data_IF_684951476512
#
_entry.id   IF_684951476512
#
_cell.length_a   1.000
_cell.length_b   1.000
_cell.length_c   1.000
_cell.angle_alpha   90.00
_cell.angle_beta   90.00
_cell.angle_gamma   90.00
#
_symmetry.space_group_name_H-M   'P 1'
#
loop_
_entity.id
_entity.type
_entity.pdbx_description
1 polymer ?
#
# COMPACT_ATOMS: atom_id res chain seq x y z
N UNK A 1 61.68 -43.45 38.70
CA UNK A 1 60.96 -42.21 39.10
C UNK A 1 60.80 -41.75 37.64
N UNK A 2 59.67 -42.12 36.66
CA UNK A 2 59.02 -41.68 35.48
C UNK A 2 57.85 -41.10 35.69
N UNK A 3 57.91 -39.82 35.52
CA UNK A 3 56.84 -38.38 34.95
C UNK A 3 55.81 -38.93 34.06
N UNK A 4 54.67 -39.46 33.72
CA UNK A 4 54.31 -39.95 32.56
C UNK A 4 53.37 -38.36 32.40
N UNK A 5 53.63 -37.80 31.04
CA UNK A 5 52.72 -37.03 30.48
C UNK A 5 51.47 -37.14 30.07
N UNK A 6 50.26 -36.50 30.38
CA UNK A 6 49.04 -36.59 30.16
C UNK A 6 48.99 -36.14 28.67
N UNK A 7 48.36 -37.16 27.43
CA UNK A 7 48.25 -37.07 25.88
C UNK A 7 47.13 -35.69 25.95
N UNK A 8 46.58 -35.53 24.88
CA UNK A 8 45.69 -34.18 24.59
C UNK A 8 44.62 -35.02 24.43
N UNK A 9 43.49 -34.50 24.87
CA UNK A 9 41.91 -34.73 24.41
C UNK A 9 42.02 -34.17 22.98
N UNK A 10 40.72 -34.91 22.29
CA UNK A 10 40.67 -34.87 21.07
C UNK A 10 39.11 -34.02 20.83
N UNK A 11 39.45 -32.92 19.79
CA UNK A 11 38.85 -31.82 20.11
C UNK A 11 37.05 -32.54 19.65
N UNK A 12 36.27 -31.76 19.99
CA UNK A 12 34.42 -32.61 19.81
C UNK A 12 34.46 -31.98 17.92
N UNK A 13 33.91 -32.55 17.03
CA UNK A 13 33.71 -32.05 15.86
C UNK A 13 32.62 -31.17 15.73
N UNK A 14 32.68 -30.29 14.84
CA UNK A 14 31.90 -29.10 14.67
C UNK A 14 30.03 -30.24 14.00
N UNK A 15 29.45 -29.89 14.22
CA UNK A 15 28.44 -30.02 12.95
C UNK A 15 28.41 -29.31 12.20
N UNK A 16 28.34 -30.37 10.89
CA UNK A 16 27.77 -29.83 9.55
C UNK A 16 26.21 -28.89 9.48
N UNK A 17 26.85 -27.55 9.05
CA UNK A 17 25.39 -26.69 8.92
C UNK A 17 25.28 -27.09 7.53
N UNK A 18 23.90 -27.75 7.84
CA UNK A 18 23.29 -28.21 6.67
C UNK A 18 22.30 -26.64 6.43
N UNK A 19 22.90 -26.62 5.24
CA UNK A 19 22.30 -25.01 4.50
C UNK A 19 20.72 -24.91 4.39
N UNK A 20 20.47 -24.07 4.95
CA UNK A 20 19.05 -23.28 4.65
C UNK A 20 18.67 -22.94 3.76
N UNK A 21 18.42 -23.42 2.50
CA UNK A 21 18.36 -22.71 0.98
C UNK A 21 17.29 -21.32 1.83
N UNK A 22 18.13 -20.27 1.90
CA UNK A 22 17.09 -19.06 1.71
C UNK A 22 16.59 -19.04 0.30
N UNK A 23 15.20 -19.34 0.26
CA UNK A 23 14.25 -18.62 -0.50
C UNK A 23 14.25 -17.14 -0.72
N UNK A 24 14.94 -16.71 -1.38
CA UNK A 24 15.86 -15.51 -1.76
C UNK A 24 13.98 -14.91 -2.55
N UNK A 25 13.24 -13.74 -1.45
CA UNK A 25 12.41 -13.07 -2.18
C UNK A 25 13.11 -12.28 -3.29
N UNK A 26 12.84 -12.00 -4.23
CA UNK A 26 13.75 -11.37 -5.00
C UNK A 26 12.88 -9.88 -4.69
N UNK A 27 13.28 -9.00 -3.95
CA UNK A 27 12.44 -7.85 -4.05
C UNK A 27 12.83 -7.43 -5.41
N UNK A 28 11.53 -7.23 -5.88
CA UNK A 28 11.42 -6.42 -7.23
C UNK A 28 11.88 -4.87 -7.10
N UNK A 29 12.82 -4.00 -7.59
CA UNK A 29 12.82 -2.79 -7.46
C UNK A 29 12.12 -2.58 -8.05
N UNK A 30 11.07 -1.44 -7.72
CA UNK A 30 9.70 -0.67 -8.23
C UNK A 30 10.15 -0.23 -9.77
N UNK A 31 11.49 0.09 -10.10
CA UNK A 31 11.60 0.18 -11.50
C UNK A 31 11.70 -0.43 -12.16
N UNK A 32 11.83 -2.10 -12.49
CA UNK A 32 11.08 -2.98 -12.61
C UNK A 32 9.57 -2.96 -13.29
N UNK A 33 8.79 -2.49 -12.95
CA UNK A 33 7.71 -1.93 -13.30
C UNK A 33 6.68 -1.08 -13.80
N UNK A 34 8.06 0.07 -14.24
CA UNK A 34 7.50 1.41 -14.54
C UNK A 34 8.02 1.05 -16.22
N UNK A 35 7.13 1.03 -17.37
CA UNK A 35 7.65 0.52 -18.32
C UNK A 35 7.28 1.62 -19.34
N UNK A 36 6.97 2.85 -19.15
CA UNK A 36 5.90 4.09 -19.55
C UNK A 36 7.34 5.00 -19.16
N UNK A 37 7.87 6.11 -20.74
CA UNK A 37 8.57 7.04 -20.18
C UNK A 37 8.02 8.03 -19.40
N UNK A 38 7.07 8.56 -19.60
CA UNK A 38 6.21 9.56 -18.51
C UNK A 38 6.13 9.26 -17.26
N UNK A 39 5.61 8.13 -16.88
CA UNK A 39 5.81 7.30 -15.71
C UNK A 39 7.19 7.36 -14.91
N UNK A 40 7.86 7.14 -15.58
CA UNK A 40 9.45 7.14 -14.88
C UNK A 40 9.83 8.49 -14.53
N UNK A 41 9.76 9.71 -15.14
CA UNK A 41 10.29 10.83 -15.23
C UNK A 41 9.65 11.53 -13.72
N UNK A 42 8.43 11.31 -13.08
CA UNK A 42 7.86 12.09 -12.09
C UNK A 42 8.08 10.66 -10.98
N UNK A 43 8.44 10.01 -11.26
CA UNK A 43 8.51 9.08 -9.51
C UNK A 43 9.91 8.82 -9.38
N UNK A 44 11.02 9.12 -10.07
CA UNK A 44 11.99 8.76 -10.40
C UNK A 44 12.47 9.88 -9.44
N UNK A 45 11.49 10.93 -9.52
CA UNK A 45 11.91 12.41 -8.61
C UNK A 45 11.75 12.99 -7.56
N UNK A 46 10.38 11.63 -7.14
CA UNK A 46 9.87 12.12 -5.80
C UNK A 46 10.82 10.97 -4.84
N UNK A 47 11.15 11.58 -3.16
CA UNK A 47 11.13 10.27 -2.44
C UNK A 47 9.96 9.11 -2.38
N UNK A 48 10.86 7.87 -2.39
CA UNK A 48 9.56 6.90 -2.23
C UNK A 48 9.26 6.81 -0.95
N UNK A 49 7.91 6.33 -0.95
CA UNK A 49 6.60 6.61 0.64
C UNK A 49 7.27 5.94 1.53
N UNK A 50 8.04 4.60 1.31
CA UNK A 50 8.44 4.23 2.53
C UNK A 50 9.50 4.74 3.32
N UNK A 51 9.81 5.66 3.12
CA UNK A 51 10.97 6.83 2.84
C UNK A 51 10.46 7.83 3.71
N UNK A 52 9.43 8.21 3.49
CA UNK A 52 8.83 9.68 4.39
C UNK A 52 8.78 9.54 5.88
N UNK A 53 9.08 10.24 6.21
CA UNK A 53 8.70 10.42 7.83
C UNK A 53 7.42 10.36 8.25
N UNK A 54 7.38 9.59 9.36
CA UNK A 54 5.88 9.30 10.36
C UNK A 54 5.07 10.82 10.43
N UNK A 55 3.78 10.58 9.53
CA UNK A 55 3.19 12.03 10.00
C UNK A 55 3.06 12.72 8.15
N UNK A 56 4.04 12.30 7.29
CA UNK A 56 4.18 12.94 5.92
C UNK A 56 2.80 12.50 4.92
N UNK A 57 2.46 12.89 4.32
CA UNK A 57 1.53 12.29 3.35
C UNK A 57 1.76 12.47 1.71
N UNK A 58 1.52 11.56 0.64
CA UNK A 58 1.40 12.16 -0.86
C UNK A 58 -0.20 12.39 -1.13
N UNK A 59 -0.55 12.73 -1.54
CA UNK A 59 -1.38 13.10 -2.80
C UNK A 59 -1.71 13.26 -4.12
N UNK A 60 -2.55 12.46 -4.81
CA UNK A 60 -2.78 12.89 -6.19
C UNK A 60 -4.17 12.67 -6.85
N UNK A 61 -4.58 14.00 -7.03
CA UNK A 61 -5.64 14.02 -7.19
C UNK A 61 -6.26 14.95 -8.70
N UNK A 62 -7.43 14.44 -9.21
CA UNK A 62 -7.64 15.21 -10.26
C UNK A 62 -7.86 16.76 -10.41
N UNK A 63 -6.94 17.39 -11.47
CA UNK A 63 -7.13 18.87 -11.52
C UNK A 63 -8.70 19.85 -11.03
N UNK A 64 -8.34 20.65 -10.10
CA UNK A 64 -9.43 21.66 -9.30
C UNK A 64 -10.22 21.15 -8.55
N UNK A 65 -9.33 20.07 -7.93
CA UNK A 65 -10.20 18.53 -6.51
C UNK A 65 -9.14 18.89 -5.55
N UNK A 66 -9.73 19.51 -4.65
CA UNK A 66 -8.49 19.89 -3.10
C UNK A 66 -7.98 18.37 -2.58
N UNK A 67 -7.23 17.98 -1.63
CA UNK A 67 -7.36 16.78 -1.11
C UNK A 67 -7.73 16.80 0.58
N UNK A 68 -8.86 17.33 0.09
CA UNK A 68 -9.56 17.09 1.41
C UNK A 68 -11.26 16.98 1.93
N UNK A 69 -12.18 16.67 2.44
CA UNK A 69 -13.37 15.72 2.25
C UNK A 69 -14.57 17.09 2.32
N UNK A 70 -13.82 18.45 2.57
CA UNK A 70 -15.01 19.49 2.19
C UNK A 70 -14.89 20.11 1.11
N UNK A 71 -14.11 19.67 0.37
CA UNK A 71 -14.08 19.90 -1.17
C UNK A 71 -15.32 19.26 -1.84
N UNK A 72 -16.12 20.37 -2.64
CA UNK A 72 -17.48 19.97 -3.32
C UNK A 72 -17.92 18.23 -4.09
N UNK A 73 -16.38 18.06 -4.91
CA UNK A 73 -16.12 16.80 -5.32
C UNK A 73 -16.16 15.89 -4.37
N UNK A 74 -15.78 15.91 -2.78
CA UNK A 74 -15.26 15.00 -1.87
C UNK A 74 -16.27 14.63 -1.34
N UNK A 75 -17.54 15.92 -1.08
CA UNK A 75 -18.13 15.96 0.34
C UNK A 75 -19.17 15.05 0.26
N UNK A 76 -19.77 14.51 -0.65
CA UNK A 76 -20.30 12.99 -0.77
C UNK A 76 -19.93 11.88 -1.38
N UNK A 77 -18.87 12.11 -1.24
CA UNK A 77 -17.96 10.49 -1.76
C UNK A 77 -17.54 9.77 -0.60
N UNK A 78 -16.20 9.20 -0.76
CA UNK A 78 -15.76 8.33 0.15
C UNK A 78 -14.58 7.68 -0.66
N UNK A 79 -14.14 6.46 0.07
CA UNK A 79 -12.42 6.24 -0.14
C UNK A 79 -12.71 4.55 0.01
N UNK A 80 -11.85 4.06 -1.02
CA UNK A 80 -11.54 2.34 -0.59
C UNK A 80 -10.27 2.84 0.41
N UNK A 81 -10.12 2.28 1.42
CA UNK A 81 -8.77 2.25 2.17
C UNK A 81 -8.20 0.82 2.51
N UNK A 82 -6.82 0.68 2.62
CA UNK A 82 -6.10 -0.19 2.27
C UNK A 82 -5.02 0.26 3.61
N UNK A 83 -4.67 -0.72 5.14
CA UNK A 83 -4.35 -0.12 5.84
C UNK A 83 -2.74 -1.35 5.86
N UNK A 84 -1.53 -0.60 5.95
CA UNK A 84 -0.15 -1.58 5.96
C UNK A 84 0.28 -1.62 7.73
N UNK A 85 0.67 -2.51 8.07
CA UNK A 85 1.56 -2.31 9.24
C UNK A 85 2.95 -2.42 8.94
N UNK A 86 3.78 -2.08 9.93
CA UNK A 86 4.99 -1.74 9.94
C UNK A 86 6.07 -2.69 8.88
N UNK A 87 5.74 -4.06 8.87
CA UNK A 87 6.25 -5.13 7.99
C UNK A 87 6.23 -5.03 6.51
N UNK A 88 4.75 -4.31 6.37
CA UNK A 88 4.47 -4.35 5.22
C UNK A 88 4.75 -3.08 4.17
N UNK A 89 4.96 -2.41 5.33
CA UNK A 89 5.37 -0.85 4.76
C UNK A 89 7.01 -0.94 3.78
N UNK A 90 7.63 -1.70 4.31
CA UNK A 90 8.96 -2.11 3.70
C UNK A 90 9.20 -3.02 2.36
N UNK A 91 7.83 -3.96 2.41
CA UNK A 91 7.67 -4.80 1.53
C UNK A 91 6.49 -4.01 0.43
N UNK A 92 5.60 -3.74 0.93
CA UNK A 92 4.34 -3.50 -0.27
C UNK A 92 4.12 -2.12 -0.60
N UNK A 93 4.57 -1.28 0.76
CA UNK A 93 3.63 0.17 0.74
C UNK A 93 4.14 0.96 -0.99
N UNK A 94 5.69 0.86 -0.82
CA UNK A 94 5.79 1.57 -2.70
C UNK A 94 5.81 0.69 -3.60
N UNK A 95 5.17 -0.38 -3.33
CA UNK A 95 4.28 -0.95 -5.12
C UNK A 95 2.87 -0.94 -5.06
N UNK A 96 2.40 -0.68 -3.51
CA UNK A 96 0.86 -0.42 -3.87
C UNK A 96 0.38 1.12 -4.18
N UNK A 97 1.44 1.85 -4.02
CA UNK A 97 1.49 3.34 -4.06
C UNK A 97 1.86 3.68 -5.25
N UNK A 98 2.29 3.11 -5.98
CA UNK A 98 2.65 2.96 -7.35
C UNK A 98 1.42 2.93 -8.35
N UNK A 99 1.07 1.35 -7.87
CA UNK A 99 0.04 1.02 -8.73
C UNK A 99 -1.15 1.68 -8.53
N UNK A 100 -1.19 2.49 -7.47
CA UNK A 100 -2.34 3.06 -7.27
C UNK A 100 -2.29 4.33 -8.36
N UNK A 101 -0.84 5.26 -7.84
CA UNK A 101 -1.18 6.30 -8.97
C UNK A 101 -1.13 5.41 -10.55
N UNK A 102 -0.48 4.27 -11.04
CA UNK A 102 -0.84 4.12 -12.19
C UNK A 102 -2.30 4.00 -12.61
N UNK A 103 -3.13 3.20 -12.05
CA UNK A 103 -4.45 3.42 -11.83
C UNK A 103 -5.23 4.59 -12.26
N UNK A 104 -4.78 5.70 -11.10
CA UNK A 104 -5.63 6.92 -11.66
C UNK A 104 -4.70 7.75 -13.51
N UNK A 105 -3.69 7.75 -12.90
CA UNK A 105 -3.22 8.20 -14.56
C UNK A 105 -3.95 7.34 -15.88
N UNK A 106 -3.77 5.93 -15.61
CA UNK A 106 -4.38 5.17 -16.85
C UNK A 106 -5.57 5.05 -16.96
N UNK A 107 -6.64 5.86 -15.91
CA UNK A 107 -8.22 5.94 -16.14
C UNK A 107 -8.37 4.35 -15.82
N UNK A 108 -7.75 3.40 -14.82
CA UNK A 108 -8.09 2.11 -15.22
C UNK A 108 -9.16 1.42 -14.65
N UNK A 109 -10.14 2.41 -14.41
CA UNK A 109 -11.50 1.90 -14.00
C UNK A 109 -12.51 2.10 -14.73
N UNK A 110 -12.20 2.30 -16.28
CA UNK A 110 -13.38 1.88 -17.25
C UNK A 110 -14.28 3.63 -17.37
N UNK A 111 -15.26 2.81 -17.69
CA UNK A 111 -16.28 4.36 -17.42
C UNK A 111 -16.74 4.86 -16.14
N UNK A 112 -16.42 4.49 -15.02
CA UNK A 112 -16.54 5.17 -13.80
C UNK A 112 -15.46 5.41 -13.00
N UNK A 113 -13.76 6.05 -14.35
CA UNK A 113 -12.96 6.83 -14.02
C UNK A 113 -13.02 7.91 -13.70
N UNK A 114 -14.14 8.78 -14.38
CA UNK A 114 -14.58 10.23 -13.83
C UNK A 114 -14.82 10.21 -12.68
N UNK A 115 -15.91 8.81 -11.70
CA UNK A 115 -16.15 9.10 -10.03
C UNK A 115 -14.83 9.16 -9.31
N UNK A 116 -13.59 8.85 -9.89
CA UNK A 116 -12.59 8.76 -9.09
C UNK A 116 -11.72 10.49 -9.00
N UNK A 117 -11.81 10.79 -7.73
CA UNK A 117 -11.22 12.11 -7.30
C UNK A 117 -9.81 12.15 -7.23
N UNK A 118 -9.20 11.16 -6.55
CA UNK A 118 -7.61 11.05 -6.61
C UNK A 118 -7.41 9.97 -5.43
N UNK A 119 -6.46 9.74 -5.15
CA UNK A 119 -5.83 9.03 -3.90
C UNK A 119 -5.00 9.69 -2.90
N UNK A 120 -4.71 9.12 -1.67
CA UNK A 120 -3.37 9.80 -0.66
C UNK A 120 -2.80 8.43 -0.21
N UNK A 121 -1.46 8.67 0.38
CA UNK A 121 -0.99 7.84 1.43
C UNK A 121 -0.61 8.52 2.38
N UNK A 122 -1.05 7.84 3.15
CA UNK A 122 -0.76 8.43 4.67
C UNK A 122 0.23 7.71 5.02
N UNK A 123 1.61 8.30 5.90
CA UNK A 123 2.53 7.23 6.89
C UNK A 123 2.21 7.57 8.37
N UNK A 124 1.75 6.28 8.94
CA UNK A 124 1.66 6.69 10.09
C UNK A 124 2.80 5.91 11.07
N UNK A 125 2.93 6.29 12.38
CA UNK A 125 3.23 5.26 13.22
C UNK A 125 2.59 4.09 13.68
N UNK A 126 1.26 4.04 13.77
CA UNK A 126 0.63 2.79 13.56
C UNK A 126 0.32 2.01 12.64
N UNK A 127 0.37 2.51 11.09
CA UNK A 127 0.45 1.97 9.88
C UNK A 127 -0.02 2.45 8.98
N UNK A 128 0.38 2.25 8.09
CA UNK A 128 0.07 3.38 7.06
C UNK A 128 -0.96 2.85 6.49
N UNK A 129 -1.22 4.61 5.30
CA UNK A 129 -2.95 3.85 4.75
C UNK A 129 -2.43 4.50 3.30
N UNK A 130 -3.17 3.56 2.34
CA UNK A 130 -3.18 4.17 0.86
C UNK A 130 -4.97 4.14 1.31
N UNK A 131 -5.51 5.55 0.39
CA UNK A 131 -6.53 5.01 -0.26
C UNK A 131 -7.02 5.80 -1.76
N UNK A 132 -8.20 5.19 -2.56
CA UNK A 132 -8.71 5.89 -3.53
C UNK A 132 -10.00 6.67 -3.15
N UNK A 133 -10.20 7.48 -3.41
CA UNK A 133 -11.24 8.51 -2.83
C UNK A 133 -12.51 8.60 -4.09
N UNK A 134 -13.60 8.75 -3.72
CA UNK A 134 -14.42 8.81 -5.31
C UNK A 134 -15.40 10.04 -4.57
N UNK A 135 -16.32 10.32 -5.82
CA UNK A 135 -17.29 11.19 -5.26
C UNK A 135 -18.74 11.07 -4.95
N UNK A 136 -18.86 10.30 -5.41
CA UNK A 136 -20.46 9.93 -4.90
C UNK A 136 -20.28 8.22 -4.05
N UNK A 137 -20.53 8.31 -2.85
CA UNK A 137 -20.66 7.45 -1.84
C UNK A 137 -22.28 6.26 -2.40
N UNK A 138 -23.02 7.00 -3.10
CA UNK A 138 -24.56 6.63 -3.25
C UNK A 138 -24.66 5.96 -4.53
N UNK A 139 -23.62 6.16 -5.53
CA UNK A 139 -23.33 4.84 -6.72
C UNK A 139 -22.92 3.94 -6.29
N UNK A 140 -23.58 3.02 -5.89
CA UNK A 140 -23.02 1.39 -5.78
C UNK A 140 -22.44 0.98 -6.92
N UNK A 141 -22.77 0.84 -7.48
CA UNK A 141 -21.81 0.02 -9.19
C UNK A 141 -20.43 0.85 -9.35
N UNK A 142 -20.53 2.11 -9.43
CA UNK A 142 -18.96 2.59 -9.72
C UNK A 142 -18.20 2.21 -8.66
N UNK A 143 -19.10 2.46 -6.95
CA UNK A 143 -17.74 2.35 -5.99
C UNK A 143 -17.75 0.68 -6.01
N UNK A 144 -18.60 0.11 -6.03
CA UNK A 144 -18.39 -1.44 -6.28
C UNK A 144 -16.94 -1.72 -7.27
N UNK A 145 -17.51 -1.28 -8.51
CA UNK A 145 -16.69 -1.60 -9.79
C UNK A 145 -15.37 -1.03 -9.88
N UNK A 146 -14.58 -0.24 -8.55
CA UNK A 146 -13.60 1.03 -8.96
C UNK A 146 -13.23 -0.16 -7.59
N UNK A 147 -14.08 -0.75 -6.71
CA UNK A 147 -13.06 -0.98 -5.34
C UNK A 147 -12.51 -2.63 -6.25
N UNK A 148 -13.26 -3.53 -7.40
CA UNK A 148 -12.80 -4.58 -7.46
C UNK A 148 -11.60 -4.66 -8.27
N UNK A 149 -11.62 -3.64 -9.50
CA UNK A 149 -10.30 -3.18 -10.05
C UNK A 149 -9.18 -2.76 -9.75
N UNK A 150 -9.48 -2.08 -8.42
CA UNK A 150 -8.68 -1.64 -7.74
C UNK A 150 -7.60 -2.97 -7.13
N UNK A 151 -8.25 -3.47 -6.49
CA UNK A 151 -8.21 -4.66 -5.37
C UNK A 151 -7.14 -5.98 -6.47
N UNK A 152 -7.84 -5.72 -7.67
CA UNK A 152 -6.91 -6.84 -8.82
C UNK A 152 -5.75 -5.90 -9.29
N UNK A 153 -5.89 -5.09 -9.09
CA UNK A 153 -4.26 -4.04 -9.63
C UNK A 153 -3.95 -4.44 -9.00
N UNK A 154 -4.24 -4.46 -7.36
CA UNK A 154 -3.03 -3.83 -6.63
C UNK A 154 -2.44 -5.45 -6.36
N UNK A 155 -3.18 -6.49 -6.90
CA UNK A 155 -2.65 -8.47 -6.78
C UNK A 155 -2.79 -8.72 -4.94
N UNK A 156 -3.92 -7.98 -4.85
CA UNK A 156 -4.59 -8.39 -3.32
C UNK A 156 -5.15 -9.84 -3.64
N UNK A 157 -4.55 -10.58 -1.91
CA UNK A 157 -5.47 -12.40 -2.08
C UNK A 157 -6.77 -11.81 -2.10
N UNK A 158 -7.45 -13.07 -2.68
CA UNK A 158 -8.88 -13.44 -2.49
C UNK A 158 -9.38 -13.24 -0.82
N UNK A 159 -8.39 -13.26 -0.47
CA UNK A 159 -9.26 -13.68 0.93
C UNK A 159 -8.90 -11.92 1.81
N UNK A 160 -8.25 -11.58 1.25
CA UNK A 160 -7.78 -10.00 1.90
C UNK A 160 -8.98 -9.10 0.92
N UNK A 161 -9.98 -8.69 2.20
CA UNK A 161 -11.30 -7.70 1.59
C UNK A 161 -10.23 -6.37 2.26
N UNK A 162 -11.09 -5.33 1.28
CA UNK A 162 -10.54 -3.74 1.13
C UNK A 162 -11.80 -2.96 1.20
N UNK A 163 -12.29 -1.81 2.99
CA UNK A 163 -13.38 -1.25 2.34
C UNK A 163 -13.04 -0.22 2.52
N UNK A 164 -14.64 0.53 2.03
CA UNK A 164 -15.02 1.51 1.74
C UNK A 164 -15.61 2.19 2.65
N UNK A 165 -15.22 3.37 3.08
CA UNK A 165 -16.20 4.38 3.61
C UNK A 165 -16.35 5.81 3.40
N UNK A 166 -17.65 6.08 4.03
CA UNK A 166 -18.13 7.48 3.57
C UNK A 166 -17.11 8.58 4.11
N UNK A 167 -16.84 9.72 3.50
CA UNK A 167 -16.29 10.89 3.98
C UNK A 167 -17.01 11.56 5.28
N UNK A 168 -18.83 11.09 5.43
CA UNK A 168 -19.77 12.40 6.32
C UNK A 168 -19.36 11.17 7.51
N UNK A 169 -19.52 9.70 7.14
CA UNK A 169 -19.05 9.00 8.73
C UNK A 169 -17.60 8.92 9.23
N UNK A 170 -16.54 9.23 8.56
CA UNK A 170 -15.52 9.42 8.94
C UNK A 170 -14.93 10.49 9.34
N UNK A 171 -15.88 11.75 8.97
CA UNK A 171 -15.74 12.83 9.71
C UNK A 171 -16.93 13.13 10.92
N UNK A 172 -17.78 12.32 11.65
CA UNK A 172 -18.65 12.44 12.56
C UNK A 172 -18.15 11.10 13.85
N UNK A 173 -17.50 10.31 13.45
CA UNK A 173 -16.59 9.20 14.35
C UNK A 173 -14.90 9.61 14.24
N UNK A 174 -14.50 9.28 15.27
CA UNK A 174 -13.45 9.32 15.73
C UNK A 174 -13.18 7.64 15.21
N UNK A 175 -12.02 8.06 14.64
CA UNK A 175 -11.22 6.82 13.26
C UNK A 175 -11.15 4.85 13.66
N UNK A 176 -11.84 4.78 14.82
CA UNK A 176 -11.81 3.48 15.06
C UNK A 176 -13.20 2.81 15.10
N UNK A 177 -14.13 3.60 14.90
CA UNK A 177 -16.01 3.26 14.76
C UNK A 177 -16.32 3.48 13.17
N UNK A 178 -15.91 3.58 12.57
CA UNK A 178 -16.08 4.09 11.40
C UNK A 178 -16.37 2.73 10.48
N UNK A 179 -17.64 1.99 10.02
CA UNK A 179 -18.05 0.95 9.57
C UNK A 179 -17.88 1.01 7.98
N UNK A 180 -17.61 -0.06 7.47
CA UNK A 180 -16.61 0.08 5.97
C UNK A 180 -18.79 -0.37 5.62
N UNK A 181 -18.88 0.91 4.47
CA UNK A 181 -20.28 1.05 3.82
C UNK A 181 -20.15 -0.33 2.73
N UNK A 182 -19.24 -0.35 1.81
CA UNK A 182 -19.10 -1.52 1.10
C UNK A 182 -17.86 -2.27 0.98
N UNK A 183 -17.50 -3.71 1.14
CA UNK A 183 -16.15 -4.43 0.72
C UNK A 183 -16.45 -5.47 -0.60
N UNK A 184 -15.37 -5.26 -0.62
CA UNK A 184 -14.55 -6.06 -2.02
C UNK A 184 -13.49 -7.25 -1.37
#
# INVERSE_FOLDING_TARGET
MATAEPEPNPSPSQPEDEGAEETGQEIVSPEAYIKHPLQNSLYNHIQLSSNLMSGCDYSLFKDGIEPMWEDERNKHGGRWLITLNKQQRRLDLDHYWLETLLCLVGEAFDDYSDDVCGAVVNIRTKGDKIAVWTSDYENRDAVTHIGRVYKERLGLPMKMTIGYQSHADTATKSGSTTKNKFVV
#
